data_IF_867767201949
#
_entry.id   IF_867767201949
#
_cell.length_a   1.000
_cell.length_b   1.000
_cell.length_c   1.000
_cell.angle_alpha   90.00
_cell.angle_beta   90.00
_cell.angle_gamma   90.00
#
_symmetry.space_group_name_H-M   'P 1'
#
loop_
_entity.id
_entity.type
_entity.pdbx_description
1 polymer ?
#
# COMPACT_ATOMS: atom_id res chain seq x y z
N UNK A 1 -16.42 8.76 -20.33
CA UNK A 1 -14.92 8.31 -21.16
C UNK A 1 -15.13 7.30 -20.66
N UNK A 2 -14.34 6.31 -21.90
CA UNK A 2 -14.07 4.89 -21.15
C UNK A 2 -13.48 4.99 -19.73
N UNK A 3 -12.80 3.72 -19.05
CA UNK A 3 -11.85 3.66 -18.17
C UNK A 3 -10.48 3.18 -19.07
N UNK A 4 -9.25 3.31 -18.62
CA UNK A 4 -8.01 2.62 -19.31
C UNK A 4 -8.19 1.49 -19.61
N UNK A 5 -8.23 0.66 -20.47
CA UNK A 5 -7.79 -0.92 -20.52
C UNK A 5 -6.13 -0.76 -19.82
N UNK A 6 -6.19 -2.10 -18.77
CA UNK A 6 -5.21 -2.49 -18.53
C UNK A 6 -4.71 -3.65 -18.98
N UNK A 7 -3.89 -3.60 -20.40
CA UNK A 7 -2.83 -4.47 -21.22
C UNK A 7 -1.75 -5.36 -20.33
N UNK A 8 -1.98 -6.53 -20.61
CA UNK A 8 -1.42 -7.34 -19.59
C UNK A 8 0.15 -7.17 -20.81
N UNK A 9 1.66 -6.91 -20.07
CA UNK A 9 2.42 -6.81 -19.99
C UNK A 9 3.97 -8.01 -19.16
N UNK A 10 3.51 -9.28 -20.46
CA UNK A 10 4.31 -10.00 -20.01
C UNK A 10 5.97 -10.09 -20.31
N UNK A 11 6.64 -9.57 -19.28
CA UNK A 11 8.12 -9.68 -19.85
C UNK A 11 8.68 -9.92 -18.31
N UNK A 12 9.24 -11.32 -18.68
CA UNK A 12 9.91 -12.51 -17.38
C UNK A 12 11.41 -12.39 -18.31
N UNK A 13 11.94 -11.45 -17.17
CA UNK A 13 13.42 -11.04 -17.04
C UNK A 13 14.11 -11.52 -15.60
N UNK A 14 13.69 -12.32 -14.77
CA UNK A 14 14.30 -12.07 -13.43
C UNK A 14 15.73 -12.61 -13.50
N UNK A 15 17.02 -12.76 -14.65
CA UNK A 15 18.34 -13.54 -14.70
C UNK A 15 18.92 -12.43 -14.84
N UNK A 16 19.52 -11.12 -14.55
CA UNK A 16 20.31 -10.25 -14.63
C UNK A 16 20.50 -9.61 -13.29
N UNK A 17 21.16 -9.57 -12.31
CA UNK A 17 22.13 -9.48 -11.13
C UNK A 17 23.04 -10.61 -10.64
N UNK A 18 24.05 -10.07 -10.76
CA UNK A 18 25.42 -11.06 -10.51
C UNK A 18 26.22 -9.74 -11.24
N UNK A 19 27.39 -9.14 -10.78
CA UNK A 19 28.07 -9.21 -9.62
C UNK A 19 28.37 -7.80 -9.35
N UNK A 20 28.38 -7.51 -7.79
CA UNK A 20 28.98 -6.52 -7.08
C UNK A 20 29.24 -7.39 -5.41
N UNK A 21 30.96 -7.31 -4.98
CA UNK A 21 31.28 -8.28 -4.08
C UNK A 21 31.12 -7.30 -2.63
N UNK A 22 30.74 -7.83 -1.86
CA UNK A 22 30.64 -7.25 0.00
C UNK A 22 30.52 -6.51 0.65
N UNK A 23 29.32 -7.64 1.86
CA UNK A 23 28.81 -7.19 3.00
C UNK A 23 27.39 -7.00 3.10
N UNK A 24 27.14 -8.54 3.81
CA UNK A 24 25.78 -8.33 4.44
C UNK A 24 24.95 -8.59 3.69
N UNK A 25 24.30 -10.43 3.71
CA UNK A 25 23.18 -11.43 3.14
C UNK A 25 22.56 -10.11 3.82
N UNK A 26 20.98 -9.40 2.85
CA UNK A 26 20.44 -9.26 3.71
C UNK A 26 19.37 -10.07 3.88
N UNK A 27 19.10 -10.04 5.78
CA UNK A 27 17.94 -11.08 5.85
C UNK A 27 17.25 -12.10 5.40
N UNK A 28 16.77 -12.90 5.02
CA UNK A 28 15.47 -13.49 3.79
C UNK A 28 14.13 -13.16 4.96
N UNK A 29 13.54 -12.07 4.60
CA UNK A 29 12.42 -11.59 4.62
C UNK A 29 11.32 -12.60 4.84
N UNK A 30 11.26 -13.29 6.11
CA UNK A 30 10.19 -14.02 6.41
C UNK A 30 8.80 -13.71 6.11
N UNK A 31 8.32 -13.40 4.30
CA UNK A 31 6.83 -13.33 4.59
C UNK A 31 6.02 -13.88 5.46
N UNK A 32 5.57 -15.10 5.89
CA UNK A 32 5.08 -15.72 6.86
C UNK A 32 4.98 -15.24 8.00
N UNK A 33 6.25 -14.41 8.61
CA UNK A 33 6.10 -13.83 10.23
C UNK A 33 5.04 -12.74 9.29
N UNK A 34 5.65 -11.84 8.67
CA UNK A 34 5.14 -10.69 7.86
C UNK A 34 3.26 -10.63 7.54
N UNK A 35 3.23 -12.12 7.46
CA UNK A 35 1.42 -11.95 7.15
C UNK A 35 1.07 -12.54 8.38
N UNK A 36 1.45 -13.25 9.39
CA UNK A 36 1.13 -13.39 11.06
C UNK A 36 0.76 -12.14 11.25
N UNK A 37 2.24 -11.43 11.69
CA UNK A 37 1.74 -10.14 12.30
C UNK A 37 0.88 -9.07 11.43
N UNK A 38 0.94 -8.76 10.01
CA UNK A 38 -0.03 -7.91 9.68
C UNK A 38 -1.95 -8.75 10.23
N UNK A 39 -1.73 -9.92 10.17
CA UNK A 39 -3.68 -10.61 10.40
C UNK A 39 -3.31 -10.03 12.00
N UNK A 40 -2.60 -10.40 12.73
CA UNK A 40 -2.20 -9.87 14.32
C UNK A 40 -3.15 -8.43 14.48
N UNK A 41 -2.12 -7.43 13.68
CA UNK A 41 -2.93 -6.27 13.71
C UNK A 41 -4.01 -5.82 13.37
N UNK A 42 -4.35 -6.34 11.71
CA UNK A 42 -5.79 -6.69 11.98
C UNK A 42 -6.73 -6.59 12.53
N UNK A 43 -6.48 -7.63 13.49
CA UNK A 43 -7.45 -8.52 14.53
C UNK A 43 -7.50 -7.44 15.49
N UNK A 44 -6.65 -7.04 15.92
CA UNK A 44 -6.70 -5.89 16.94
C UNK A 44 -7.38 -4.53 16.42
N UNK A 45 -7.11 -4.18 15.17
CA UNK A 45 -8.28 -2.62 14.85
C UNK A 45 -9.77 -3.56 14.97
N UNK A 46 -9.73 -4.54 14.10
CA UNK A 46 -10.63 -4.93 13.90
C UNK A 46 -11.85 -5.25 15.27
N UNK A 47 -11.32 -5.24 16.74
CA UNK A 47 -12.09 -5.51 17.53
C UNK A 47 -12.09 -4.26 18.33
N UNK A 48 -10.97 -3.19 18.08
CA UNK A 48 -11.47 -1.79 18.83
C UNK A 48 -12.52 -1.18 17.32
N UNK A 49 -12.66 -1.25 16.35
CA UNK A 49 -13.67 -0.71 15.67
C UNK A 49 -14.90 -1.39 15.65
N UNK A 50 -15.07 -2.96 16.10
CA UNK A 50 -16.62 -3.14 17.03
C UNK A 50 -16.81 -2.70 18.05
N UNK A 51 -15.53 -2.53 18.93
CA UNK A 51 -15.65 -2.01 20.39
C UNK A 51 -16.53 -0.08 20.23
N UNK A 52 -16.40 0.38 19.13
CA UNK A 52 -16.81 1.62 19.24
C UNK A 52 -17.31 2.06 17.72
N UNK A 53 -17.61 1.51 16.96
CA UNK A 53 -18.12 1.63 15.52
C UNK A 53 -19.63 0.57 15.64
N UNK A 54 -19.28 -0.26 16.03
CA UNK A 54 -20.38 -1.26 15.68
C UNK A 54 -21.71 -1.76 15.97
N UNK A 55 -22.27 -0.40 16.86
CA UNK A 55 -23.46 -0.32 17.77
C UNK A 55 -24.73 -1.03 17.45
N UNK A 56 -24.78 -2.38 17.10
CA UNK A 56 -26.24 -3.24 16.53
C UNK A 56 -25.89 -2.81 14.70
N UNK A 57 -24.89 -2.23 14.30
CA UNK A 57 -24.70 -1.82 12.71
C UNK A 57 -23.81 -2.94 11.86
N UNK A 58 -24.35 -2.93 10.62
CA UNK A 58 -23.41 -3.95 10.25
C UNK A 58 -22.00 -3.52 9.56
N UNK A 59 -20.81 -3.72 9.81
CA UNK A 59 -19.59 -3.27 9.53
C UNK A 59 -18.78 -4.15 8.75
N UNK A 60 -18.45 -3.35 7.67
CA UNK A 60 -17.50 -4.05 6.59
C UNK A 60 -16.16 -2.94 6.84
N UNK A 61 -14.33 -3.60 6.47
CA UNK A 61 -13.73 -2.71 6.04
C UNK A 61 -12.62 -3.64 5.85
N UNK A 62 -11.31 -3.02 5.19
CA UNK A 62 -10.54 -4.31 4.70
C UNK A 62 -9.09 -3.74 5.78
N UNK A 63 -8.72 -4.39 6.74
CA UNK A 63 -7.59 -4.88 7.26
C UNK A 63 -6.42 -4.49 6.14
N UNK A 64 -6.36 -5.23 5.13
CA UNK A 64 -5.73 -5.52 4.68
C UNK A 64 -5.04 -3.93 3.85
N UNK A 65 -6.30 -2.98 3.67
CA UNK A 65 -5.93 -1.76 2.97
C UNK A 65 -5.58 -0.77 3.86
N UNK A 66 -6.14 -0.72 4.90
CA UNK A 66 -5.58 0.11 6.05
C UNK A 66 -4.02 0.04 6.25
N UNK A 67 -3.56 -1.17 6.02
CA UNK A 67 -2.29 -1.51 6.49
C UNK A 67 -1.37 -1.26 5.39
N UNK A 68 -1.66 -1.61 4.13
CA UNK A 68 -1.21 -0.69 2.95
C UNK A 68 -1.00 0.53 2.88
N UNK A 69 -1.40 1.07 3.77
CA UNK A 69 -1.84 2.35 3.52
C UNK A 69 -0.81 2.92 4.96
N UNK A 70 -0.86 2.78 6.03
CA UNK A 70 -0.06 2.61 6.60
C UNK A 70 1.37 2.17 6.54
N UNK A 71 1.45 1.28 6.39
CA UNK A 71 3.14 0.93 5.33
C UNK A 71 3.58 2.11 4.48
N UNK A 72 2.72 2.43 3.46
CA UNK A 72 3.06 3.68 2.92
C UNK A 72 3.50 4.84 3.31
N UNK A 73 2.49 4.94 4.65
CA UNK A 73 2.45 6.08 5.45
C UNK A 73 4.34 6.12 5.91
N UNK A 74 4.32 4.76 6.60
CA UNK A 74 6.36 4.41 6.83
C UNK A 74 7.25 5.02 5.97
N UNK A 75 7.23 4.40 5.22
CA UNK A 75 8.05 5.03 4.29
C UNK A 75 8.53 6.08 3.76
N UNK A 76 7.30 6.75 4.16
CA UNK A 76 7.35 8.46 3.85
C UNK A 76 7.85 9.13 4.95
N UNK A 77 8.19 8.45 6.15
CA UNK A 77 8.13 9.14 7.50
C UNK A 77 10.06 8.87 7.85
N UNK A 78 10.43 9.35 8.77
CA UNK A 78 11.76 9.31 9.31
C UNK A 78 11.61 9.54 10.77
N UNK A 79 12.73 8.55 11.95
CA UNK A 79 12.94 9.05 12.89
C UNK A 79 11.67 8.79 13.77
N UNK A 80 11.57 8.89 14.59
CA UNK A 80 10.58 8.59 16.35
C UNK A 80 9.06 8.52 15.52
N UNK A 81 8.38 8.75 14.59
CA UNK A 81 7.15 8.50 14.24
C UNK A 81 7.36 6.89 12.84
N UNK A 82 8.54 7.27 12.55
CA UNK A 82 8.86 5.72 11.62
C UNK A 82 8.54 4.80 12.36
N UNK A 83 9.58 4.91 13.33
CA UNK A 83 9.57 3.95 14.53
C UNK A 83 8.55 3.76 15.09
N UNK A 84 7.44 4.77 15.62
CA UNK A 84 6.05 4.66 16.11
C UNK A 84 5.13 3.30 15.06
N UNK A 85 5.22 4.08 13.65
CA UNK A 85 4.28 3.44 12.73
C UNK A 85 4.87 1.64 12.77
N UNK A 86 6.37 1.90 12.92
CA UNK A 86 6.88 -0.02 12.79
C UNK A 86 6.60 -0.62 13.67
N UNK A 87 6.43 -0.39 14.85
CA UNK A 87 6.41 -1.22 16.07
C UNK A 87 4.57 -1.12 16.04
N UNK A 88 3.82 -0.64 15.73
CA UNK A 88 2.52 -0.57 15.36
C UNK A 88 2.51 -1.75 14.41
N UNK A 89 2.61 -1.96 13.29
CA UNK A 89 2.47 -2.75 11.90
C UNK A 89 3.61 -4.24 12.67
N UNK A 90 4.06 -3.83 13.55
CA UNK A 90 4.77 -5.46 13.88
C UNK A 90 5.89 -5.53 12.71
N UNK A 91 6.69 -4.58 12.28
CA UNK A 91 8.13 -4.30 10.92
C UNK A 91 9.05 -3.85 11.36
N UNK A 92 10.49 -4.58 11.18
CA UNK A 92 11.30 -4.54 11.81
C UNK A 92 12.10 -3.36 10.83
N UNK A 93 11.38 -3.17 9.71
CA UNK A 93 12.07 -2.19 9.04
C UNK A 93 10.92 -1.46 7.96
N UNK A 94 11.32 -0.66 7.29
CA UNK A 94 10.44 -0.16 5.96
C UNK A 94 10.66 -0.75 4.82
N UNK A 95 11.39 -1.86 4.46
CA UNK A 95 11.84 -2.35 3.18
C UNK A 95 11.20 -4.21 3.83
N UNK A 96 11.25 -4.64 4.74
CA UNK A 96 9.40 -5.65 5.41
C UNK A 96 8.60 -5.42 4.87
N UNK A 97 8.46 -4.30 5.82
CA UNK A 97 6.58 -3.25 4.71
C UNK A 97 6.51 -3.03 3.44
N UNK A 98 7.49 -2.63 2.43
CA UNK A 98 7.58 -2.33 1.04
C UNK A 98 7.72 -3.90 0.50
N UNK A 99 8.29 -4.85 0.98
CA UNK A 99 8.08 -6.27 0.64
C UNK A 99 6.59 -7.04 0.84
N UNK A 100 6.16 -6.76 1.99
CA UNK A 100 5.07 -7.51 1.98
C UNK A 100 4.05 -7.15 1.04
N UNK A 101 4.10 -5.81 0.98
CA UNK A 101 3.10 -4.99 -0.29
C UNK A 101 3.17 -5.17 -1.47
N UNK A 102 4.81 -5.62 -2.20
CA UNK A 102 4.80 -6.10 -3.11
C UNK A 102 4.63 -7.52 -3.51
N UNK A 103 4.34 -8.10 -2.47
CA UNK A 103 4.12 -9.31 -2.60
C UNK A 103 2.96 -9.82 -2.37
N UNK A 104 2.12 -9.17 -1.50
CA UNK A 104 0.61 -9.33 -1.24
C UNK A 104 -0.30 -8.63 -2.37
N UNK A 105 -0.16 -7.76 -2.90
CA UNK A 105 -1.12 -7.13 -4.00
C UNK A 105 -1.51 -7.51 -4.83
N UNK A 106 0.48 -8.12 -5.97
CA UNK A 106 0.14 -8.70 -7.11
C UNK A 106 -0.70 -9.81 -7.10
N UNK A 107 -0.82 -10.96 -5.36
CA UNK A 107 -0.72 -12.12 -5.13
C UNK A 107 -2.49 -12.16 -4.87
N UNK A 108 -3.19 -11.27 -4.40
CA UNK A 108 -4.53 -11.03 -3.70
C UNK A 108 -5.70 -10.35 -4.90
N UNK A 109 -4.72 -9.25 -6.11
CA UNK A 109 -5.74 -8.98 -6.76
C UNK A 109 -5.16 -9.21 -8.02
N UNK A 110 -4.86 -10.06 -8.28
CA UNK A 110 -4.61 -10.80 -9.74
C UNK A 110 -5.82 -11.08 -10.47
N UNK A 111 -5.87 -10.81 -11.78
CA UNK A 111 -7.44 -10.53 -12.09
C UNK A 111 -8.14 -12.35 -12.67
N UNK A 112 -8.49 -13.03 -11.86
CA UNK A 112 -8.99 -14.49 -11.90
C UNK A 112 -10.64 -14.36 -12.40
N UNK A 113 -10.87 -13.25 -13.26
CA UNK A 113 -11.89 -13.42 -14.07
C UNK A 113 -12.54 -14.35 -14.91
N UNK A 114 -10.88 -15.38 -15.43
CA UNK A 114 -11.46 -16.42 -16.52
C UNK A 114 -11.44 -17.28 -15.95
N UNK A 115 -11.52 -17.32 -14.41
CA UNK A 115 -11.76 -18.82 -13.68
C UNK A 115 -12.71 -19.23 -12.94
N UNK A 116 -13.46 -17.49 -12.78
CA UNK A 116 -14.75 -17.77 -12.31
C UNK A 116 -14.56 -17.67 -10.53
N UNK A 117 -13.06 -16.68 -10.35
CA UNK A 117 -13.14 -16.55 -9.07
C UNK A 117 -13.60 -14.95 -8.75
N UNK A 118 -13.82 -14.40 -7.42
CA UNK A 118 -13.76 -13.47 -6.97
C UNK A 118 -13.43 -12.22 -7.63
N UNK A 119 -13.85 -11.47 -8.20
CA UNK A 119 -12.84 -10.20 -8.49
C UNK A 119 -12.91 -9.33 -7.61
N UNK A 120 -11.13 -9.20 -7.60
CA UNK A 120 -10.66 -8.38 -6.57
C UNK A 120 -9.60 -7.00 -7.44
N UNK A 121 -10.37 -5.50 -6.38
CA UNK A 121 -9.59 -4.34 -6.76
C UNK A 121 -9.15 -3.99 -5.74
N UNK A 122 -7.88 -3.15 -5.91
CA UNK A 122 -7.17 -2.56 -4.56
C UNK A 122 -6.70 -0.83 -5.31
N UNK A 123 -7.31 0.05 -4.92
CA UNK A 123 -7.15 1.23 -5.66
C UNK A 123 -5.94 2.01 -4.01
N UNK A 124 -4.62 2.48 -4.16
CA UNK A 124 -3.89 2.89 -3.97
C UNK A 124 -3.88 4.12 -4.43
N UNK A 125 -3.70 5.50 -3.83
CA UNK A 125 -3.75 6.66 -4.08
C UNK A 125 -3.15 7.60 -3.30
N UNK A 126 -2.10 8.92 -3.81
CA UNK A 126 -1.85 9.75 -2.30
C UNK A 126 -1.94 11.47 -3.42
N UNK A 127 -2.80 11.89 -2.37
CA UNK A 127 -2.94 13.46 -2.92
C UNK A 127 -1.90 14.12 -1.88
N UNK A 128 -1.36 14.92 -2.34
CA UNK A 128 -0.46 15.98 -2.09
C UNK A 128 -0.72 17.25 -2.11
N UNK A 129 -0.85 18.44 -1.13
CA UNK A 129 -0.89 19.72 -1.87
C UNK A 129 0.09 20.11 -2.82
N UNK A 130 -0.05 21.15 -3.99
CA UNK A 130 0.97 21.16 -5.12
C UNK A 130 2.03 22.30 -4.65
N UNK A 131 1.88 23.22 -3.39
CA UNK A 131 2.40 23.82 -2.83
C UNK A 131 3.84 23.16 -2.08
N UNK A 132 4.01 21.68 -2.28
CA UNK A 132 4.76 20.58 -1.31
C UNK A 132 5.07 19.84 -2.67
N UNK A 133 6.46 20.04 -2.92
CA UNK A 133 7.26 18.91 -3.89
C UNK A 133 7.14 17.60 -3.56
N UNK A 134 6.94 16.46 -4.01
CA UNK A 134 7.44 15.38 -3.31
C UNK A 134 8.67 14.86 -4.05
N UNK A 135 9.76 14.02 -2.86
CA UNK A 135 10.82 14.09 -3.44
C UNK A 135 10.71 12.69 -4.51
N UNK A 136 11.37 12.25 -5.38
CA UNK A 136 11.72 11.72 -6.54
C UNK A 136 12.12 10.33 -5.95
N UNK A 137 12.59 9.93 -5.28
CA UNK A 137 12.87 8.61 -4.36
C UNK A 137 11.62 8.10 -3.88
N UNK A 138 10.33 9.22 -3.31
CA UNK A 138 9.29 8.76 -2.50
C UNK A 138 8.35 8.37 -4.23
N UNK A 139 7.93 9.00 -4.70
CA UNK A 139 7.15 8.82 -5.74
C UNK A 139 7.47 7.56 -6.44
N UNK A 140 8.89 7.06 -6.56
CA UNK A 140 9.49 5.64 -7.12
C UNK A 140 9.07 4.37 -5.77
N UNK A 141 8.81 5.02 -4.68
CA UNK A 141 8.70 3.70 -3.64
C UNK A 141 6.71 3.74 -3.67
N UNK A 142 6.11 4.49 -4.00
CA UNK A 142 4.58 4.85 -3.85
C UNK A 142 3.78 3.89 -5.17
N UNK A 143 5.21 4.26 -6.43
CA UNK A 143 4.76 3.25 -7.72
C UNK A 143 5.33 1.81 -7.46
N UNK A 144 6.26 1.59 -7.09
CA UNK A 144 6.68 0.07 -7.06
C UNK A 144 6.47 -1.02 -5.91
N UNK A 145 6.39 -0.41 -4.81
CA UNK A 145 5.59 -1.32 -4.07
C UNK A 145 4.18 -1.72 -3.66
N UNK A 146 3.69 -0.19 -3.56
CA UNK A 146 2.06 0.07 -3.53
C UNK A 146 1.46 -0.21 -4.61
N UNK A 147 1.96 -0.19 -5.45
CA UNK A 147 1.50 0.49 -7.31
C UNK A 147 0.27 1.53 -7.14
N UNK A 148 0.88 2.23 -6.42
CA UNK A 148 -0.28 3.91 -5.97
C UNK A 148 0.03 4.88 -6.68
N UNK A 149 -1.07 5.83 -7.09
CA UNK A 149 -0.67 6.77 -7.67
C UNK A 149 -0.44 8.47 -6.96
N UNK A 150 0.44 8.76 -7.02
CA UNK A 150 1.08 9.76 -6.49
C UNK A 150 0.89 11.30 -7.20
N UNK A 151 -0.20 12.46 -6.35
CA UNK A 151 -1.14 13.14 -7.68
C UNK A 151 -0.75 14.53 -6.63
N UNK A 152 -0.34 16.05 -7.01
CA UNK A 152 -0.40 17.25 -6.64
C UNK A 152 -1.72 17.81 -6.85
N UNK A 153 -2.24 18.28 -5.83
CA UNK A 153 -3.92 19.07 -6.34
C UNK A 153 -3.71 20.11 -5.42
N UNK A 154 -4.39 21.25 -5.97
CA UNK A 154 -4.32 22.37 -5.26
C UNK A 154 -5.66 22.55 -3.51
N UNK A 155 -5.14 21.84 -2.65
CA UNK A 155 -5.93 22.13 -1.52
C UNK A 155 -5.98 23.50 -1.09
N UNK A 156 -5.38 24.44 -1.34
CA UNK A 156 -5.67 25.64 -0.66
C UNK A 156 -6.59 26.30 -1.01
N UNK A 157 -6.72 26.44 -2.34
CA UNK A 157 -7.97 26.88 -3.58
C UNK A 157 -8.51 26.40 -3.75
N UNK A 158 -8.83 25.34 -3.92
CA UNK A 158 -9.22 24.41 -5.13
C UNK A 158 -9.50 22.86 -4.46
N UNK A 159 -10.33 23.14 -2.90
CA UNK A 159 -10.43 22.30 -2.32
C UNK A 159 -11.64 20.93 -2.60
N UNK A 160 -12.40 21.71 -3.01
CA UNK A 160 -13.92 20.71 -3.66
C UNK A 160 -13.51 20.28 -4.94
N UNK A 161 -12.62 20.62 -5.73
CA UNK A 161 -12.55 20.32 -7.10
C UNK A 161 -11.44 18.72 -6.96
N UNK A 162 -10.61 19.13 -5.95
CA UNK A 162 -9.56 17.99 -5.43
C UNK A 162 -10.61 16.65 -4.74
N UNK A 163 -11.79 17.07 -3.61
CA UNK A 163 -12.44 16.02 -3.65
C UNK A 163 -13.01 15.19 -4.36
N UNK A 164 -13.64 16.16 -5.41
CA UNK A 164 -14.29 15.68 -6.95
C UNK A 164 -13.59 14.67 -7.73
N UNK A 165 -12.22 15.11 -7.57
CA UNK A 165 -11.07 14.49 -8.43
C UNK A 165 -11.08 13.02 -7.52
N UNK A 166 -10.51 12.94 -6.54
CA UNK A 166 -10.40 11.77 -5.16
C UNK A 166 -11.73 10.90 -5.69
N UNK A 167 -13.09 11.40 -5.41
CA UNK A 167 -13.76 10.16 -5.34
C UNK A 167 -13.82 10.12 -6.69
N UNK A 168 -13.72 10.65 -7.95
CA UNK A 168 -13.62 9.92 -9.09
C UNK A 168 -13.02 9.09 -9.79
N UNK A 169 -11.27 8.88 -8.85
CA UNK A 169 -10.57 8.07 -9.45
C UNK A 169 -10.92 6.86 -8.53
N UNK A 170 -11.49 6.94 -7.41
CA UNK A 170 -11.77 5.97 -6.47
C UNK A 170 -13.43 5.10 -7.09
N UNK A 171 -14.11 5.51 -7.78
CA UNK A 171 -14.86 5.06 -8.27
C UNK A 171 -15.27 4.31 -9.15
#
# INVERSE_FOLDING_TARGET
MPPPRFTSIHNNNYNNIRTLSTSVVPATIDLRESVRNQTDVGLRMTKHLFQTEADGQNMVYSPLSIHVLQSLTAAGTQGATQDELLSFLKSKSTAELNSLASNLVPLVFADSSPSGSPCLSLANGLWVDKSLPFKPSFKEVVDTFYKGVPKQVDFQNKAEEARTEVNSWAA
#
